data_IF_112591385709
#
_entry.id   IF_112591385709
#
_cell.length_a   1.000
_cell.length_b   1.000
_cell.length_c   1.000
_cell.angle_alpha   90.00
_cell.angle_beta   90.00
_cell.angle_gamma   90.00
#
_symmetry.space_group_name_H-M   'P 1'
#
loop_
_entity.id
_entity.type
_entity.pdbx_description
1 polymer ?
#
# COMPACT_ATOMS: atom_id res chain seq x y z
N UNK A 1 -5.31 -1.70 -45.37
CA UNK A 1 -3.90 -1.28 -44.30
C UNK A 1 -4.16 0.16 -43.76
N UNK A 2 -4.78 1.01 -44.00
CA UNK A 2 -4.85 2.57 -43.23
C UNK A 2 -5.43 1.72 -41.67
N UNK A 3 -6.60 1.18 -41.22
CA UNK A 3 -7.09 1.30 -40.46
C UNK A 3 -6.08 0.44 -39.58
N UNK A 4 -5.40 -0.88 -39.68
CA UNK A 4 -4.25 -1.23 -39.19
C UNK A 4 -3.25 -0.48 -38.50
N UNK A 5 -3.43 0.64 -39.51
CA UNK A 5 -1.54 1.89 -38.70
C UNK A 5 -2.14 2.34 -37.53
N UNK A 6 -3.75 2.76 -37.48
CA UNK A 6 -4.30 3.82 -37.01
C UNK A 6 -4.69 3.17 -35.51
N UNK A 7 -4.97 1.84 -35.68
CA UNK A 7 -4.89 0.85 -34.03
C UNK A 7 -3.51 0.14 -34.06
N UNK A 8 -2.72 0.44 -34.31
CA UNK A 8 -1.25 0.28 -34.05
C UNK A 8 -0.58 1.40 -33.13
N UNK A 9 -0.95 2.31 -33.50
CA UNK A 9 -0.43 3.60 -32.95
C UNK A 9 -1.23 4.07 -31.32
N UNK A 10 -2.63 3.57 -31.87
CA UNK A 10 -3.67 3.39 -30.33
C UNK A 10 -2.75 2.82 -29.50
N UNK A 11 -2.44 1.89 -29.66
CA UNK A 11 -2.19 0.78 -28.66
C UNK A 11 -0.91 1.18 -27.97
N UNK A 12 0.39 1.51 -29.00
CA UNK A 12 1.20 2.07 -28.98
C UNK A 12 1.84 3.47 -28.21
N UNK A 13 0.60 3.96 -28.24
CA UNK A 13 0.12 5.30 -27.15
C UNK A 13 -0.08 4.99 -26.41
N UNK A 14 -1.14 3.96 -25.99
CA UNK A 14 -1.75 3.27 -24.51
C UNK A 14 -0.46 2.39 -23.98
N UNK A 15 0.22 2.23 -24.10
CA UNK A 15 1.36 1.19 -23.45
C UNK A 15 2.45 2.31 -23.31
N UNK A 16 2.71 3.20 -23.98
CA UNK A 16 3.62 4.75 -23.74
C UNK A 16 3.24 5.18 -22.21
N UNK A 17 2.20 5.22 -22.50
CA UNK A 17 1.24 6.49 -21.19
C UNK A 17 1.09 5.42 -19.98
N UNK A 18 1.01 3.68 -19.93
CA UNK A 18 0.98 3.13 -19.33
C UNK A 18 2.22 3.20 -18.59
N UNK A 19 3.24 2.67 -19.25
CA UNK A 19 4.53 2.23 -18.44
C UNK A 19 5.00 3.70 -17.99
N UNK A 20 5.14 5.19 -18.20
CA UNK A 20 5.26 6.57 -17.75
C UNK A 20 4.89 6.58 -17.01
N UNK A 21 3.20 6.58 -16.17
CA UNK A 21 2.78 6.24 -15.38
C UNK A 21 3.02 5.88 -14.16
N UNK A 22 3.75 4.24 -14.46
CA UNK A 22 3.67 2.92 -13.63
C UNK A 22 5.30 4.04 -12.98
N UNK A 23 6.35 4.11 -13.97
CA UNK A 23 7.61 4.83 -13.65
C UNK A 23 7.50 5.96 -12.66
N UNK A 24 6.53 6.79 -12.81
CA UNK A 24 6.10 8.03 -11.92
C UNK A 24 5.48 7.43 -10.03
N UNK A 25 4.70 6.70 -10.28
CA UNK A 25 4.11 5.56 -9.24
C UNK A 25 5.53 5.03 -8.70
N UNK A 26 6.23 4.13 -9.55
CA UNK A 26 7.73 3.58 -8.75
C UNK A 26 8.10 4.95 -7.57
N UNK A 27 8.16 5.48 -8.35
CA UNK A 27 9.17 7.00 -7.73
C UNK A 27 8.85 7.54 -6.27
N UNK A 28 6.84 7.59 -6.47
CA UNK A 28 6.27 7.93 -5.46
C UNK A 28 6.58 6.64 -3.95
N UNK A 29 6.97 5.44 -4.24
CA UNK A 29 7.02 4.38 -3.83
C UNK A 29 8.35 4.43 -2.96
N UNK A 30 9.35 5.01 -3.41
CA UNK A 30 10.95 5.51 -2.70
C UNK A 30 10.56 6.36 -2.05
N UNK A 31 10.09 7.46 -2.09
CA UNK A 31 9.81 8.35 -1.24
C UNK A 31 9.02 7.82 -0.07
N UNK A 32 8.32 7.31 0.21
CA UNK A 32 7.68 6.44 1.27
C UNK A 32 8.28 5.12 1.87
N UNK A 33 9.08 4.64 1.23
CA UNK A 33 9.39 2.97 1.50
C UNK A 33 10.15 3.45 2.85
N UNK A 34 10.85 4.29 3.36
CA UNK A 34 11.09 4.58 4.61
C UNK A 34 10.25 4.16 6.27
N UNK A 35 8.82 5.16 5.81
CA UNK A 35 8.34 4.66 6.61
C UNK A 35 7.17 3.30 6.19
N UNK A 36 7.31 3.06 5.09
CA UNK A 36 6.89 1.48 5.21
C UNK A 36 7.42 0.42 5.13
N UNK A 37 8.70 0.47 5.68
CA UNK A 37 9.60 -0.77 5.77
C UNK A 37 9.66 -0.43 7.67
N UNK A 38 9.56 0.40 8.45
CA UNK A 38 9.58 0.99 9.88
C UNK A 38 7.96 0.23 10.22
N UNK A 39 7.38 0.54 9.47
CA UNK A 39 5.74 0.19 9.07
C UNK A 39 5.51 -1.32 9.53
N UNK A 40 6.33 -1.90 9.22
CA UNK A 40 6.30 -3.40 8.77
C UNK A 40 7.35 -4.07 9.42
N UNK A 41 8.05 -3.63 10.56
CA UNK A 41 8.53 -3.92 11.58
C UNK A 41 7.84 -4.23 12.65
N UNK A 42 6.73 -3.56 12.67
CA UNK A 42 6.50 -3.59 13.91
C UNK A 42 5.48 -4.95 14.38
N UNK A 43 5.96 -5.36 15.12
CA UNK A 43 4.95 -6.84 15.12
C UNK A 43 3.69 -6.99 15.82
N UNK A 44 2.89 -8.08 15.91
CA UNK A 44 1.49 -8.26 16.65
C UNK A 44 1.71 -7.84 18.17
N UNK A 45 0.67 -7.23 18.48
CA UNK A 45 1.22 -6.90 20.06
C UNK A 45 -0.25 -6.70 20.25
N UNK A 46 -0.67 -7.48 21.36
CA UNK A 46 -2.21 -8.05 22.01
C UNK A 46 -2.29 -6.62 22.03
N UNK A 47 -1.61 -5.58 23.30
CA UNK A 47 -2.30 -4.66 23.83
C UNK A 47 -2.24 -3.20 23.09
N UNK A 48 -1.96 -3.66 21.74
CA UNK A 48 -2.23 -2.16 20.72
C UNK A 48 -3.64 -2.74 19.32
N UNK A 49 -3.84 -3.76 19.51
CA UNK A 49 -4.50 -4.43 18.33
C UNK A 49 -5.87 -4.17 18.87
N UNK A 50 -6.69 -3.37 17.52
CA UNK A 50 -7.88 -3.20 17.53
C UNK A 50 -8.42 -3.94 16.34
N UNK A 51 -10.05 -3.99 16.94
CA UNK A 51 -10.48 -4.63 15.44
C UNK A 51 -11.81 -3.86 14.88
N UNK A 52 -11.97 -3.72 13.56
CA UNK A 52 -12.89 -2.78 12.80
C UNK A 52 -14.07 -3.73 13.39
N UNK A 53 -15.16 -3.02 13.61
CA UNK A 53 -16.80 -3.28 13.89
C UNK A 53 -17.36 -4.31 12.70
N UNK A 54 -16.94 -3.65 11.68
CA UNK A 54 -17.41 -5.01 10.67
C UNK A 54 -17.02 -5.80 9.86
N UNK A 55 -15.45 -5.82 10.09
CA UNK A 55 -15.03 -7.17 9.15
C UNK A 55 -14.21 -7.95 10.51
N UNK A 56 -14.18 -7.38 11.64
CA UNK A 56 -13.73 -8.09 12.83
C UNK A 56 -12.10 -8.45 12.38
N UNK A 57 -11.57 -7.43 11.40
CA UNK A 57 -9.89 -7.41 11.18
C UNK A 57 -9.32 -7.05 12.06
N UNK A 58 -8.10 -7.54 12.54
CA UNK A 58 -7.48 -6.90 13.64
C UNK A 58 -6.03 -6.08 12.78
N UNK A 59 -6.08 -5.03 13.79
CA UNK A 59 -5.21 -4.08 12.93
C UNK A 59 -4.51 -2.90 14.34
N UNK A 60 -2.89 -2.81 13.89
CA UNK A 60 -2.51 -1.67 14.83
C UNK A 60 -2.94 -0.41 13.92
N UNK A 61 -3.28 0.69 14.87
CA UNK A 61 -3.43 2.12 14.75
C UNK A 61 -2.47 2.79 14.82
N UNK A 62 -1.02 3.57 13.48
CA UNK A 62 -0.40 4.33 13.59
C UNK A 62 -0.29 5.55 14.22
N UNK A 63 -2.42 6.00 14.26
CA UNK A 63 -2.35 7.67 14.61
C UNK A 63 -2.24 7.46 16.26
N UNK A 64 -2.63 6.08 17.00
CA UNK A 64 -2.64 5.86 18.22
C UNK A 64 -0.79 5.06 19.09
N UNK A 65 -0.67 4.09 17.90
CA UNK A 65 0.55 3.33 18.31
C UNK A 65 1.77 3.78 17.25
N UNK A 66 2.60 4.72 16.54
CA UNK A 66 3.31 5.35 15.57
C UNK A 66 4.17 3.82 15.72
N UNK A 67 4.83 3.62 14.23
CA UNK A 67 5.70 2.58 14.40
C UNK A 67 6.83 2.74 15.21
N UNK A 68 7.26 1.48 15.90
CA UNK A 68 8.71 1.53 17.08
C UNK A 68 9.78 1.71 15.72
N UNK A 69 10.57 2.63 15.61
CA UNK A 69 11.69 3.18 14.70
C UNK A 69 13.29 2.20 15.99
N UNK A 70 12.72 1.62 16.52
CA UNK A 70 14.18 0.98 17.63
C UNK A 70 14.52 -0.37 16.90
N UNK A 71 13.53 -0.84 16.25
CA UNK A 71 13.34 -2.56 15.49
C UNK A 71 14.26 -2.21 14.31
N UNK A 72 15.61 -3.12 14.39
CA UNK A 72 16.69 -2.40 13.71
C UNK A 72 16.20 -2.75 11.64
N UNK A 73 16.50 -1.63 11.27
CA UNK A 73 17.67 -1.84 9.88
C UNK A 73 18.76 -0.87 10.54
N UNK A 74 19.41 -0.70 11.19
CA UNK A 74 20.41 0.05 11.49
C UNK A 74 20.96 0.55 12.85
N UNK A 75 21.91 0.64 13.44
CA UNK A 75 22.48 0.94 14.68
C UNK A 75 22.39 2.58 14.36
N UNK A 76 22.56 3.02 15.16
CA UNK A 76 22.81 4.94 15.15
C UNK A 76 24.06 5.73 15.02
N UNK A 77 23.63 6.70 13.99
CA UNK A 77 24.57 7.80 14.14
C UNK A 77 24.38 8.36 15.28
N UNK A 78 24.90 8.71 16.00
CA UNK A 78 24.30 9.89 17.12
C UNK A 78 23.66 9.72 18.21
N UNK A 79 23.50 8.59 18.78
CA UNK A 79 22.76 8.53 20.01
C UNK A 79 21.47 8.93 20.13
N UNK A 80 20.45 9.37 19.57
CA UNK A 80 19.38 10.27 19.37
C UNK A 80 18.47 8.97 19.22
N UNK A 81 17.31 8.32 19.59
CA UNK A 81 16.37 7.26 19.26
C UNK A 81 14.85 8.50 19.72
N UNK A 82 14.15 8.64 19.20
CA UNK A 82 12.62 9.23 19.27
C UNK A 82 11.43 8.64 18.25
N UNK A 83 10.94 7.50 18.56
CA UNK A 83 10.16 7.14 17.82
C UNK A 83 8.47 6.80 18.38
N UNK A 84 8.29 7.75 19.07
CA UNK A 84 6.47 7.59 20.39
C UNK A 84 5.93 8.85 19.86
N UNK A 85 6.63 9.72 19.20
CA UNK A 85 5.53 10.79 18.92
C UNK A 85 4.79 10.66 17.75
N UNK A 86 3.64 11.26 18.06
CA UNK A 86 2.62 11.22 16.29
C UNK A 86 2.87 12.41 15.48
N UNK A 87 3.71 13.04 15.97
CA UNK A 87 4.24 14.48 14.99
C UNK A 87 5.30 13.83 14.38
N UNK A 88 5.63 12.67 14.38
CA UNK A 88 7.15 11.85 13.47
C UNK A 88 6.53 11.59 12.48
N UNK A 89 5.26 11.14 11.98
CA UNK A 89 4.12 10.51 10.98
C UNK A 89 4.52 11.87 9.61
N UNK A 90 4.73 11.09 8.09
CA UNK A 90 4.92 11.77 7.33
C UNK A 90 3.09 12.13 6.79
N UNK A 91 2.29 12.26 7.69
CA UNK A 91 1.23 12.60 7.46
C UNK A 91 0.60 13.08 8.75
N UNK A 92 -0.97 13.96 8.88
CA UNK A 92 -1.14 14.02 9.86
C UNK A 92 -2.51 13.16 10.28
N UNK A 93 -2.69 12.99 11.47
CA UNK A 93 -4.08 11.82 12.13
C UNK A 93 -4.71 12.86 12.55
N UNK A 94 -5.62 12.43 11.40
CA UNK A 94 -7.34 12.89 12.16
C UNK A 94 -8.08 11.98 11.60
N UNK A 95 -9.83 12.14 10.98
CA UNK A 95 -10.76 11.63 10.56
C UNK A 95 -10.65 11.58 9.14
N UNK A 96 -9.92 12.14 8.70
CA UNK A 96 -9.36 12.20 7.01
C UNK A 96 -8.13 11.87 6.37
N UNK A 97 -7.16 11.20 7.27
CA UNK A 97 -5.67 10.73 7.03
C UNK A 97 -5.15 9.76 8.37
N UNK A 98 -4.87 8.99 8.34
CA UNK A 98 -3.86 7.88 8.93
C UNK A 98 -3.72 6.73 7.98
N UNK A 99 -3.02 6.09 8.81
CA UNK A 99 -2.45 4.70 8.43
C UNK A 99 -2.92 3.15 9.83
N UNK A 100 -3.10 2.32 9.64
CA UNK A 100 -3.06 1.59 9.87
C UNK A 100 -2.41 0.16 9.41
N UNK A 101 -2.05 -0.86 10.50
CA UNK A 101 -1.20 -2.13 9.56
C UNK A 101 -2.23 -3.15 10.41
N UNK A 102 -2.59 -4.22 9.62
CA UNK A 102 -3.95 -4.98 9.35
C UNK A 102 -2.92 -6.46 9.44
N UNK A 103 -3.59 -7.59 10.45
CA UNK A 103 -2.76 -8.53 10.73
C UNK A 103 -3.71 -9.70 10.30
N UNK A 104 -3.75 -10.51 9.05
CA UNK A 104 -4.57 -11.36 8.47
C UNK A 104 -3.79 -12.74 8.64
N UNK A 105 -4.71 -13.65 9.43
CA UNK A 105 -4.06 -15.02 9.88
C UNK A 105 -4.52 -15.81 8.88
N UNK A 106 -3.52 -16.82 8.95
CA UNK A 106 -3.86 -18.33 7.72
C UNK A 106 -4.24 -17.62 6.49
N UNK A 107 -4.12 -16.52 5.67
CA UNK A 107 -4.30 -15.89 4.37
C UNK A 107 -2.87 -15.74 3.44
N UNK A 108 -3.45 -16.33 2.52
CA UNK A 108 -2.63 -15.77 1.31
C UNK A 108 -2.85 -14.06 0.39
N UNK A 109 -1.70 -13.60 -0.06
CA UNK A 109 -1.88 -12.49 -0.66
C UNK A 109 -3.69 -12.41 -1.48
N UNK A 110 -3.64 -13.27 -2.43
CA UNK A 110 -5.51 -13.23 -3.06
C UNK A 110 -6.40 -13.54 -1.57
N UNK A 111 -6.15 -14.10 -1.25
CA UNK A 111 -7.01 -13.54 -0.03
C UNK A 111 -6.93 -12.86 0.71
N UNK A 112 -6.35 -12.08 1.38
CA UNK A 112 -6.31 -10.97 1.72
C UNK A 112 -6.64 -9.54 1.32
N UNK A 113 -6.54 -9.56 -0.14
CA UNK A 113 -6.73 -8.29 -1.63
C UNK A 113 -8.04 -8.89 -1.30
N UNK A 114 -8.74 -10.02 -1.58
CA UNK A 114 -10.23 -10.21 -1.25
C UNK A 114 -10.76 -9.76 -0.67
N UNK A 115 -10.53 -10.00 0.77
CA UNK A 115 -11.00 -9.64 1.89
C UNK A 115 -11.17 -7.95 2.41
N UNK A 116 -10.13 -7.55 1.60
CA UNK A 116 -10.13 -6.06 2.17
C UNK A 116 -10.80 -5.15 1.16
N UNK A 117 -11.16 -5.45 -0.41
CA UNK A 117 -11.61 -5.42 -1.28
C UNK A 117 -13.31 -5.08 -0.84
N UNK A 118 -13.76 -6.72 -0.07
CA UNK A 118 -14.97 -6.71 0.25
C UNK A 118 -15.05 -6.11 1.38
N UNK A 119 -14.47 -5.76 2.64
CA UNK A 119 -14.69 -6.13 4.04
C UNK A 119 -14.13 -4.68 4.36
N UNK A 120 -13.18 -3.83 4.15
CA UNK A 120 -12.24 -2.37 4.40
C UNK A 120 -13.16 -1.10 3.19
N UNK A 121 -14.47 -0.33 3.62
CA UNK A 121 -14.79 0.34 2.86
C UNK A 121 -13.46 1.52 2.55
N UNK A 122 -12.60 1.69 2.46
CA UNK A 122 -11.27 2.58 2.44
C UNK A 122 -10.57 1.73 0.97
N UNK A 123 -11.25 0.53 0.53
CA UNK A 123 -10.38 -0.34 -0.19
C UNK A 123 -11.19 -0.73 -1.30
N UNK A 124 -12.20 -0.66 -1.12
CA UNK A 124 -13.75 -0.50 -2.35
C UNK A 124 -13.54 -0.17 -3.69
N UNK A 125 -12.00 0.62 -3.78
CA UNK A 125 -11.33 0.90 -5.06
C UNK A 125 -10.61 -0.21 -5.84
N UNK A 126 -10.38 -1.42 -5.28
CA UNK A 126 -9.72 -2.62 -5.59
C UNK A 126 -10.35 -3.16 -6.84
N UNK A 127 -10.16 -3.98 -7.54
CA UNK A 127 -10.42 -4.21 -8.62
C UNK A 127 -10.84 -5.52 -8.15
N UNK A 128 -12.19 -6.39 -8.80
CA UNK A 128 -12.47 -7.72 -8.45
C UNK A 128 -11.71 -8.65 -8.85
N UNK A 129 -10.67 -8.68 -9.64
CA UNK A 129 -9.63 -9.91 -9.56
C UNK A 129 -8.17 -8.65 -9.60
N UNK A 130 -7.27 -9.55 -8.37
CA UNK A 130 -6.13 -9.25 -8.14
C UNK A 130 -4.84 -9.37 -9.75
N UNK A 131 -4.57 -8.15 -9.86
CA UNK A 131 -3.53 -8.15 -11.19
C UNK A 131 -2.47 -8.88 -10.72
N UNK A 132 -1.91 -9.89 -11.67
CA UNK A 132 -0.96 -10.49 -11.85
C UNK A 132 0.35 -9.96 -12.30
N UNK A 133 0.05 -8.57 -12.60
CA UNK A 133 1.81 -7.91 -13.33
C UNK A 133 1.57 -6.48 -13.02
N UNK A 134 2.49 -5.60 -12.86
CA UNK A 134 2.47 -4.26 -12.92
C UNK A 134 1.53 -3.85 -13.76
N UNK A 135 0.32 -2.89 -13.46
CA UNK A 135 -0.94 -2.72 -14.06
C UNK A 135 -0.89 -0.78 -13.59
N UNK A 136 -1.68 -0.19 -14.66
CA UNK A 136 -1.92 1.30 -14.38
C UNK A 136 -3.43 1.35 -14.89
N UNK A 137 -4.61 1.50 -13.96
CA UNK A 137 -6.06 1.68 -14.44
C UNK A 137 -5.96 3.65 -14.28
N UNK A 138 -6.48 4.54 -15.23
CA UNK A 138 -6.51 5.95 -15.67
C UNK A 138 -7.87 5.57 -16.17
N UNK A 139 -8.70 6.19 -14.62
CA UNK A 139 -10.51 6.71 -15.31
C UNK A 139 -9.88 8.40 -14.79
N UNK A 140 -11.09 9.00 -15.59
CA UNK A 140 -11.40 10.32 -15.83
C UNK A 140 -10.74 11.00 -14.69
N UNK A 141 -10.96 10.99 -13.54
CA UNK A 141 -10.25 11.52 -12.44
C UNK A 141 -10.04 10.75 -11.28
N UNK A 142 -9.88 9.16 -12.28
CA UNK A 142 -9.08 8.49 -10.75
C UNK A 142 -7.53 8.14 -11.42
N UNK A 143 -7.01 7.93 -10.66
CA UNK A 143 -5.74 6.59 -11.37
C UNK A 143 -5.65 5.38 -10.39
N UNK A 144 -5.39 3.92 -10.14
CA UNK A 144 -4.99 2.73 -9.34
C UNK A 144 -4.00 2.14 -10.08
N UNK A 145 -2.71 2.19 -9.43
CA UNK A 145 -1.17 1.30 -9.64
C UNK A 145 -1.48 0.24 -8.82
N UNK A 146 -1.02 -0.59 -9.72
CA UNK A 146 -0.80 -2.16 -8.76
C UNK A 146 0.91 -2.57 -9.72
N UNK A 147 1.62 -2.78 -8.03
CA UNK A 147 2.90 -2.98 -8.50
C UNK A 147 3.59 -3.98 -7.73
N UNK A 148 3.87 -4.90 -8.17
CA UNK A 148 4.58 -5.84 -7.93
C UNK A 148 5.58 -5.48 -7.57
N UNK A 149 6.10 -5.17 -6.15
CA UNK A 149 7.92 -5.30 -5.83
C UNK A 149 8.52 -6.42 -5.49
N UNK A 150 9.56 -7.06 -6.44
CA UNK A 150 10.41 -8.22 -6.00
C UNK A 150 11.70 -7.30 -5.86
N UNK A 151 12.07 -9.07 -5.54
CA UNK A 151 13.99 -8.78 -5.06
C UNK A 151 14.49 -8.92 -6.27
N UNK A 152 16.09 -9.00 -6.29
CA UNK A 152 16.85 -9.25 -7.21
C UNK A 152 17.08 -10.89 -7.53
N UNK A 153 16.31 -11.90 -7.05
CA UNK A 153 15.93 -13.01 -7.37
C UNK A 153 14.46 -13.81 -7.93
N UNK A 154 13.81 -12.12 -8.25
CA UNK A 154 12.56 -12.11 -8.75
C UNK A 154 11.29 -12.49 -8.18
N UNK A 155 11.48 -12.86 -6.59
CA UNK A 155 10.62 -13.54 -5.88
C UNK A 155 9.98 -12.18 -5.60
N UNK A 156 8.65 -12.43 -5.44
CA UNK A 156 7.72 -11.38 -4.90
C UNK A 156 7.69 -10.86 -3.37
N UNK A 157 7.97 -9.74 -3.31
CA UNK A 157 8.20 -9.55 -1.68
C UNK A 157 6.73 -8.56 -1.21
N UNK A 158 6.02 -7.55 -2.53
CA UNK A 158 4.76 -6.94 -1.53
C UNK A 158 4.17 -6.57 -3.39
N UNK A 159 2.78 -6.87 -2.89
CA UNK A 159 2.14 -5.82 -3.63
C UNK A 159 1.40 -4.71 -3.47
N UNK A 160 2.10 -3.29 -4.25
CA UNK A 160 1.44 -1.94 -3.70
C UNK A 160 0.16 -1.84 -4.66
N UNK A 161 -0.36 -0.96 -3.79
CA UNK A 161 -1.58 -0.52 -4.81
C UNK A 161 -1.91 0.67 -4.68
N UNK A 162 -1.62 1.58 -5.37
CA UNK A 162 -1.51 3.08 -4.95
C UNK A 162 -3.36 3.69 -6.09
N UNK A 163 -3.81 4.42 -5.15
CA UNK A 163 -5.20 4.76 -5.52
C UNK A 163 -4.99 6.32 -5.25
N UNK A 164 -5.52 6.83 -6.21
CA UNK A 164 -5.57 8.91 -5.97
C UNK A 164 -6.71 8.84 -7.17
N UNK A 165 -8.04 10.18 -6.06
CA UNK A 165 -8.42 10.67 -7.08
C UNK A 165 -8.49 12.20 -6.75
N UNK A 166 -9.52 13.04 -7.05
CA UNK A 166 -9.15 14.59 -6.97
C UNK A 166 -9.20 14.81 -5.55
N UNK A 167 -10.35 14.08 -4.53
CA UNK A 167 -10.35 14.31 -2.88
C UNK A 167 -9.68 13.38 -2.41
N UNK A 168 -9.20 12.30 -2.93
CA UNK A 168 -8.93 11.31 -2.24
C UNK A 168 -7.57 10.32 -2.83
N UNK A 169 -6.54 10.18 -1.71
CA UNK A 169 -5.42 9.11 -2.03
C UNK A 169 -5.64 8.11 -1.28
N UNK A 170 -5.34 6.76 -1.88
CA UNK A 170 -4.75 5.47 -0.66
C UNK A 170 -3.98 4.91 -0.95
N UNK A 171 -3.33 4.15 0.04
CA UNK A 171 -2.16 3.49 0.00
C UNK A 171 -1.86 1.90 0.66
N UNK A 172 -2.33 0.52 -0.32
CA UNK A 172 -2.35 0.02 0.50
C UNK A 172 -1.17 -1.06 -0.45
N UNK A 173 -0.46 -1.79 1.37
CA UNK A 173 0.81 -2.88 0.63
C UNK A 173 0.62 -4.44 1.21
N UNK A 174 0.60 -4.98 0.42
CA UNK A 174 0.03 -6.58 0.78
C UNK A 174 1.66 -6.98 0.86
N UNK A 175 1.62 -7.88 2.06
CA UNK A 175 3.18 -8.53 2.25
C UNK A 175 2.49 -9.88 3.01
N UNK A 176 3.27 -10.74 2.84
CA UNK A 176 3.40 -12.22 3.04
C UNK A 176 4.65 -12.58 4.18
N UNK A 177 3.70 -13.23 5.14
CA UNK A 177 4.89 -13.54 6.43
C UNK A 177 4.48 -14.81 6.79
N UNK A 178 4.78 -16.04 6.13
CA UNK A 178 5.20 -16.78 6.23
C UNK A 178 3.50 -17.80 6.13
N UNK A 179 2.41 -17.93 7.00
CA UNK A 179 1.31 -18.34 6.82
C UNK A 179 0.26 -16.95 6.48
N UNK A 180 0.75 -16.01 6.91
CA UNK A 180 -0.34 -14.54 7.59
C UNK A 180 0.35 -13.61 6.45
N UNK A 181 -1.08 -13.13 5.55
CA UNK A 181 -0.52 -11.57 5.22
C UNK A 181 -0.57 -10.12 6.31
N UNK A 182 0.25 -9.44 6.22
CA UNK A 182 0.08 -8.34 6.90
C UNK A 182 -0.35 -7.07 5.59
N UNK A 183 -0.82 -6.36 5.68
CA UNK A 183 -1.54 -5.03 4.98
C UNK A 183 -1.42 -3.72 5.46
N UNK A 184 -0.18 -2.85 5.14
CA UNK A 184 -0.36 -1.63 5.95
C UNK A 184 -2.04 -0.94 4.59
N UNK A 185 -2.46 0.06 5.08
CA UNK A 185 -3.43 0.99 4.50
C UNK A 185 -2.92 2.19 5.26
N UNK A 186 -2.65 3.31 4.78
CA UNK A 186 -2.77 4.47 4.39
C UNK A 186 -3.87 5.32 3.60
N UNK A 187 -4.77 6.03 4.42
CA UNK A 187 -5.32 6.91 3.60
C UNK A 187 -5.51 8.49 3.70
N UNK A 188 -5.89 9.42 3.05
CA UNK A 188 -6.05 10.52 3.18
C UNK A 188 -7.10 11.02 2.32
N UNK A 189 -8.25 11.73 2.94
CA UNK A 189 -9.34 12.46 1.97
C UNK A 189 -9.23 14.12 1.85
N UNK A 190 -9.69 14.71 1.52
CA UNK A 190 -9.69 15.91 1.45
C UNK A 190 -11.15 17.10 1.54
#
# INVERSE_FOLDING_TARGET
MRYVLVMVVCVLQFIFAEEKSLKQAEESIQLREKFFKESFAQQYDALKIQRNSTAMLEFIDFCMYPPDRSLPFGALENGRFKGEKVTDLPFTCNQNSGAKKFFLQDSTLESAYSIFRLSVPFASFLQEYMPQKNTAITLHDSSIFYIWQRNQQNQILRLWVIYHDVTQSRTLIFTQRGKNTEVILQYLTR
#
